data_IF_626902660275
#
_entry.id   IF_626902660275
#
_cell.length_a   1.000
_cell.length_b   1.000
_cell.length_c   1.000
_cell.angle_alpha   90.00
_cell.angle_beta   90.00
_cell.angle_gamma   90.00
#
_symmetry.space_group_name_H-M   'P 1'
#
loop_
_entity.id
_entity.type
_entity.pdbx_description
1 polymer ?
#
# COMPACT_ATOMS: atom_id res chain seq x y z
N UNK A 1 26.91 25.94 52.13
CA UNK A 1 27.33 25.72 50.75
C UNK A 1 27.63 24.69 49.94
N UNK A 2 26.99 23.76 49.52
CA UNK A 2 27.13 22.52 48.93
C UNK A 2 27.11 22.96 47.22
N UNK A 3 27.72 22.70 46.49
CA UNK A 3 27.34 22.86 45.29
C UNK A 3 26.68 21.78 44.57
N UNK A 4 25.98 21.98 43.59
CA UNK A 4 24.65 20.70 42.80
C UNK A 4 25.76 20.59 41.47
N UNK A 5 26.54 19.70 41.24
CA UNK A 5 26.79 19.02 40.27
C UNK A 5 25.46 18.59 39.52
N UNK A 6 25.21 19.34 37.96
CA UNK A 6 23.66 18.75 37.62
C UNK A 6 24.91 17.72 36.44
N UNK A 7 24.42 16.37 36.71
CA UNK A 7 25.05 15.43 35.52
C UNK A 7 24.16 15.38 34.34
N UNK A 8 24.62 16.51 33.28
CA UNK A 8 24.00 16.52 32.26
C UNK A 8 23.91 15.14 31.24
N UNK A 9 23.12 14.24 31.54
CA UNK A 9 22.79 12.86 30.76
C UNK A 9 23.52 13.81 29.45
N UNK A 10 24.26 13.34 28.91
CA UNK A 10 24.26 13.79 27.16
C UNK A 10 23.43 11.96 26.56
N UNK A 11 22.62 12.32 25.78
CA UNK A 11 21.48 11.70 25.49
C UNK A 11 22.53 11.42 23.79
N UNK A 12 23.51 10.24 23.94
CA UNK A 12 23.77 9.98 22.57
C UNK A 12 23.22 10.66 21.28
N UNK A 13 23.82 10.81 20.52
CA UNK A 13 23.37 11.40 19.27
C UNK A 13 23.05 9.86 18.68
N UNK A 14 21.65 9.79 18.10
CA UNK A 14 21.63 8.15 17.49
C UNK A 14 21.37 9.02 15.81
N UNK A 15 22.56 8.47 15.48
CA UNK A 15 23.55 9.00 14.38
C UNK A 15 22.69 8.36 13.05
N UNK A 16 21.98 9.40 12.15
CA UNK A 16 20.44 9.15 11.10
C UNK A 16 21.77 8.02 10.32
N UNK A 17 21.39 6.83 10.64
CA UNK A 17 22.01 5.66 9.26
C UNK A 17 21.34 6.32 7.63
N UNK A 18 22.22 6.92 7.18
CA UNK A 18 21.54 6.54 5.40
C UNK A 18 21.03 5.62 5.68
N UNK A 19 19.68 5.53 4.97
CA UNK A 19 18.82 4.64 4.18
C UNK A 19 20.06 4.05 2.91
N UNK A 20 20.08 3.07 2.70
CA UNK A 20 20.82 2.80 1.82
C UNK A 20 19.95 1.81 0.85
N UNK A 21 19.11 2.85 -0.30
CA UNK A 21 17.88 2.65 -0.96
C UNK A 21 18.44 0.74 -2.06
N UNK A 22 17.94 0.40 -2.60
CA UNK A 22 18.31 -1.15 -2.95
C UNK A 22 18.75 -0.69 -4.72
N UNK A 23 19.81 -0.91 -4.67
CA UNK A 23 20.30 -1.14 -6.57
C UNK A 23 19.08 -0.96 -7.46
N UNK A 24 19.49 -0.19 -8.66
CA UNK A 24 18.69 -0.54 -9.17
C UNK A 24 18.25 -1.49 -10.43
N UNK A 25 19.44 -2.27 -10.05
CA UNK A 25 19.37 -3.70 -10.88
C UNK A 25 18.29 -4.28 -9.43
N UNK A 26 18.50 -4.87 -8.36
CA UNK A 26 18.11 -4.94 -7.63
C UNK A 26 16.52 -4.67 -7.79
N UNK A 27 16.21 -3.50 -7.89
CA UNK A 27 14.68 -2.63 -7.92
C UNK A 27 13.61 -3.38 -9.56
N UNK A 28 14.64 -3.64 -10.15
CA UNK A 28 13.81 -3.94 -11.49
C UNK A 28 13.83 -5.38 -11.51
N UNK A 29 14.49 -6.05 -10.66
CA UNK A 29 14.48 -7.57 -10.57
C UNK A 29 13.14 -8.14 -9.59
N UNK A 30 13.27 -7.09 -8.77
CA UNK A 30 12.46 -6.78 -7.42
C UNK A 30 10.55 -6.43 -8.56
N UNK A 31 11.24 -5.56 -9.20
CA UNK A 31 9.44 -5.44 -9.79
C UNK A 31 8.93 -6.40 -11.05
N UNK A 32 9.78 -6.74 -11.85
CA UNK A 32 9.51 -7.99 -12.41
C UNK A 32 9.28 -9.44 -11.83
N UNK A 33 9.65 -9.35 -10.72
CA UNK A 33 9.11 -10.97 -9.87
C UNK A 33 8.31 -10.51 -9.38
N UNK A 34 7.86 -9.42 -8.43
CA UNK A 34 6.48 -9.03 -8.24
C UNK A 34 5.34 -9.04 -8.86
N UNK A 35 5.43 -8.38 -10.23
CA UNK A 35 4.47 -8.18 -11.21
C UNK A 35 4.49 -9.88 -11.54
N UNK A 36 5.29 -10.56 -12.00
CA UNK A 36 5.33 -11.96 -12.50
C UNK A 36 4.40 -13.06 -11.44
N UNK A 37 4.93 -12.78 -10.03
CA UNK A 37 3.94 -13.86 -9.04
C UNK A 37 2.60 -13.10 -8.42
N UNK A 38 2.37 -11.43 -8.91
CA UNK A 38 1.19 -11.02 -9.06
C UNK A 38 -0.14 -11.97 -10.04
N UNK A 39 0.62 -11.75 -11.24
CA UNK A 39 -0.08 -12.17 -12.62
C UNK A 39 -0.37 -14.00 -12.65
N UNK A 40 0.68 -14.66 -11.83
CA UNK A 40 0.56 -15.89 -11.70
C UNK A 40 -0.61 -16.05 -10.54
N UNK A 41 -0.68 -15.51 -9.92
CA UNK A 41 -2.11 -15.58 -8.15
C UNK A 41 -3.29 -15.36 -8.77
N UNK A 42 -3.39 -14.17 -9.80
CA UNK A 42 -4.13 -13.66 -10.22
C UNK A 42 -5.11 -14.49 -11.04
N UNK A 43 -4.13 -15.15 -12.62
CA UNK A 43 -4.58 -16.35 -13.00
C UNK A 43 -5.56 -17.56 -12.45
N UNK A 44 -4.85 -17.95 -11.31
CA UNK A 44 -5.67 -18.86 -10.43
C UNK A 44 -7.25 -18.05 -10.00
N UNK A 45 -7.79 -17.44 -10.32
CA UNK A 45 -8.60 -16.51 -9.77
C UNK A 45 -9.56 -16.00 -11.59
N UNK A 46 -9.06 -16.47 -12.23
CA UNK A 46 -9.68 -15.66 -13.33
C UNK A 46 -9.93 -14.03 -13.88
N UNK A 47 -8.28 -13.37 -12.84
CA UNK A 47 -8.79 -12.17 -12.93
C UNK A 47 -7.36 -11.79 -14.16
N UNK A 48 -7.57 -10.58 -14.94
CA UNK A 48 -6.85 -10.34 -16.03
C UNK A 48 -5.59 -9.87 -15.55
N UNK A 49 -4.00 -10.25 -16.43
CA UNK A 49 -3.11 -9.90 -15.90
C UNK A 49 -3.28 -8.41 -16.26
N UNK A 50 -2.14 -8.23 -15.12
CA UNK A 50 -1.77 -6.78 -14.66
C UNK A 50 -0.47 -6.28 -15.65
N UNK A 51 -0.47 -4.88 -15.99
CA UNK A 51 0.91 -4.35 -16.48
C UNK A 51 1.42 -3.55 -15.51
N UNK A 52 3.02 -3.17 -15.56
CA UNK A 52 3.84 -2.63 -14.47
C UNK A 52 3.48 -1.20 -15.43
N UNK A 53 2.97 0.30 -14.76
CA UNK A 53 3.03 1.15 -15.14
C UNK A 53 4.33 2.32 -14.34
N UNK A 54 5.11 3.27 -15.22
CA UNK A 54 6.14 3.66 -15.11
C UNK A 54 5.66 5.02 -13.97
N UNK A 55 4.27 5.96 -14.28
CA UNK A 55 4.10 6.76 -13.28
C UNK A 55 3.91 6.25 -11.78
N UNK A 56 2.99 4.65 -11.60
CA UNK A 56 2.57 4.59 -10.47
C UNK A 56 3.76 4.27 -10.00
N UNK A 57 4.89 3.30 -10.66
CA UNK A 57 5.97 2.86 -10.06
C UNK A 57 6.93 4.06 -9.07
N UNK A 58 7.11 5.34 -9.73
CA UNK A 58 7.50 6.36 -9.27
C UNK A 58 7.01 6.80 -8.25
N UNK A 59 5.50 7.06 -7.98
CA UNK A 59 4.51 7.09 -6.98
C UNK A 59 4.68 6.54 -6.14
N UNK A 60 4.69 4.88 -5.96
CA UNK A 60 5.21 3.50 -5.07
C UNK A 60 6.43 3.37 -4.30
N UNK A 61 7.61 4.16 -5.50
CA UNK A 61 8.87 4.15 -4.92
C UNK A 61 9.23 5.49 -3.98
N UNK A 62 8.44 6.46 -4.41
CA UNK A 62 8.56 7.60 -3.16
C UNK A 62 7.82 7.23 -2.15
N UNK A 63 6.52 7.04 -1.95
CA UNK A 63 6.26 6.33 -0.91
C UNK A 63 7.15 4.94 -0.03
N UNK A 64 7.57 4.20 -0.71
CA UNK A 64 8.28 3.16 0.16
C UNK A 64 10.04 3.98 0.79
N UNK A 65 10.14 4.79 -0.30
CA UNK A 65 11.61 5.52 0.48
C UNK A 65 10.66 6.52 1.73
N UNK A 66 9.37 6.94 1.58
CA UNK A 66 9.18 7.67 2.73
C UNK A 66 9.14 7.09 4.17
N UNK A 67 8.56 5.70 4.13
CA UNK A 67 7.94 4.79 5.30
C UNK A 67 9.45 4.10 5.43
N UNK A 68 10.44 3.79 4.63
CA UNK A 68 12.15 3.55 5.05
C UNK A 68 12.60 4.72 6.05
N UNK A 69 12.35 5.69 5.54
CA UNK A 69 13.31 7.27 6.26
C UNK A 69 12.86 7.29 7.84
N UNK A 70 11.46 7.21 8.04
CA UNK A 70 10.60 7.55 8.64
C UNK A 70 10.53 6.41 9.94
N UNK A 71 11.22 5.04 9.46
CA UNK A 71 10.97 4.01 9.60
C UNK A 71 9.36 3.46 10.16
N UNK A 72 8.70 3.72 8.98
CA UNK A 72 6.92 3.88 9.89
C UNK A 72 6.10 2.94 8.65
N UNK A 73 5.08 2.31 9.22
CA UNK A 73 4.44 1.13 8.17
C UNK A 73 2.73 1.74 8.71
N UNK A 74 2.61 2.50 8.09
CA UNK A 74 0.90 3.47 7.56
C UNK A 74 0.52 3.18 5.91
N UNK A 75 -0.19 3.07 5.49
CA UNK A 75 -1.12 3.48 4.72
C UNK A 75 -1.08 4.86 4.09
N UNK A 76 -1.01 5.14 2.87
CA UNK A 76 -1.51 6.40 2.36
C UNK A 76 -2.66 6.67 2.08
N UNK A 77 -3.02 7.47 1.80
CA UNK A 77 -4.56 8.40 1.51
C UNK A 77 -3.75 8.61 -0.26
N UNK A 78 -4.61 7.94 -1.40
CA UNK A 78 -4.44 8.29 -3.14
C UNK A 78 -5.38 7.69 -3.63
N UNK A 79 -5.30 7.96 -5.07
CA UNK A 79 -6.35 7.45 -6.05
C UNK A 79 -6.34 6.12 -6.16
N UNK A 80 -4.98 5.31 -5.97
CA UNK A 80 -4.78 4.17 -5.95
C UNK A 80 -4.77 3.49 -4.91
N UNK A 81 -5.25 2.05 -5.12
CA UNK A 81 -5.61 0.72 -4.08
C UNK A 81 -3.89 0.70 -3.85
N UNK A 82 -3.95 0.10 -2.76
CA UNK A 82 -2.42 0.10 -1.92
C UNK A 82 -2.25 -1.34 -1.83
N UNK A 83 -0.83 -2.16 -1.41
CA UNK A 83 -0.78 -3.12 -0.76
C UNK A 83 0.62 -2.24 -0.19
N UNK A 84 0.69 -2.97 1.23
CA UNK A 84 1.84 -2.73 2.30
C UNK A 84 2.18 -3.70 2.80
N UNK A 85 3.69 -3.64 2.67
CA UNK A 85 4.74 -5.27 3.30
C UNK A 85 5.68 -4.43 3.89
N UNK A 86 6.09 -4.88 5.36
CA UNK A 86 7.75 -4.60 5.83
C UNK A 86 7.85 -6.46 6.41
N UNK A 87 8.88 -6.01 5.85
CA UNK A 87 9.82 -7.79 6.70
C UNK A 87 11.17 -7.59 7.19
N UNK A 88 11.84 -8.34 8.10
CA UNK A 88 12.97 -8.57 8.56
C UNK A 88 13.67 -9.11 8.12
N UNK A 89 15.07 -8.34 7.27
CA UNK A 89 15.84 -9.41 6.51
C UNK A 89 17.44 -8.99 6.99
N UNK A 90 18.33 -10.00 7.14
CA UNK A 90 19.82 -9.80 7.58
C UNK A 90 20.58 -8.73 6.74
N UNK A 91 21.48 -8.30 7.66
CA UNK A 91 22.18 -7.33 6.76
C UNK A 91 23.21 -7.92 5.96
N UNK A 92 23.31 -7.57 4.50
CA UNK A 92 23.97 -7.91 3.11
C UNK A 92 23.18 -7.77 2.14
N UNK A 93 23.74 -8.44 1.09
CA UNK A 93 23.16 -8.66 -0.11
C UNK A 93 21.36 -9.14 0.15
N UNK A 94 20.57 -7.73 -0.66
CA UNK A 94 19.49 -8.23 -0.51
C UNK A 94 18.58 -9.15 -1.90
N UNK A 95 18.28 -10.35 -1.66
CA UNK A 95 17.55 -11.09 -2.83
C UNK A 95 16.24 -10.51 -3.26
N UNK A 96 16.26 -9.83 -3.90
CA UNK A 96 15.46 -8.91 -4.24
C UNK A 96 14.10 -9.78 -4.80
N UNK A 97 14.17 -11.15 -6.01
CA UNK A 97 13.30 -11.71 -6.16
C UNK A 97 13.17 -12.80 -5.14
N UNK A 98 13.58 -13.48 -4.16
CA UNK A 98 12.92 -13.76 -3.22
C UNK A 98 12.12 -13.01 -2.12
N UNK A 99 12.50 -11.91 -1.82
CA UNK A 99 12.01 -11.16 -1.06
C UNK A 99 10.51 -10.34 -2.56
N UNK A 100 10.15 -10.22 -3.30
CA UNK A 100 9.31 -9.80 -4.43
C UNK A 100 8.19 -11.21 -3.87
N UNK A 101 8.55 -12.46 -4.15
CA UNK A 101 7.65 -13.47 -3.96
C UNK A 101 7.14 -13.94 -3.04
N UNK A 102 7.74 -13.99 -1.67
CA UNK A 102 7.80 -13.97 -0.25
C UNK A 102 6.68 -12.97 0.03
N UNK A 103 6.79 -11.87 -0.25
CA UNK A 103 6.16 -10.81 0.22
C UNK A 103 4.62 -10.95 -0.53
N UNK A 104 4.89 -11.07 -1.99
CA UNK A 104 3.25 -11.16 -2.57
C UNK A 104 2.61 -12.37 -2.30
N UNK A 105 3.90 -13.28 -2.01
CA UNK A 105 2.36 -14.59 -1.46
C UNK A 105 2.13 -14.46 -0.39
N UNK A 106 2.76 -13.65 0.87
CA UNK A 106 2.13 -13.42 2.39
C UNK A 106 0.84 -12.59 2.12
N UNK A 107 0.58 -11.82 1.17
CA UNK A 107 -0.89 -10.67 0.73
C UNK A 107 -1.69 -11.79 0.14
N UNK A 108 -1.68 -12.79 -0.70
CA UNK A 108 -2.05 -13.72 -1.30
C UNK A 108 -2.31 -14.85 -0.26
N UNK A 109 -1.73 -15.26 0.77
CA UNK A 109 -2.03 -16.29 1.96
C UNK A 109 -3.03 -15.73 2.66
N UNK A 110 -3.78 -14.42 2.65
CA UNK A 110 -4.70 -13.80 3.44
C UNK A 110 -6.05 -13.98 2.79
N UNK A 111 -6.12 -15.05 1.54
CA UNK A 111 -7.39 -16.15 1.15
C UNK A 111 -7.54 -16.98 2.32
N UNK A 112 -6.52 -17.55 3.38
CA UNK A 112 -7.07 -18.33 4.27
C UNK A 112 -7.54 -17.88 5.36
N UNK A 113 -7.95 -16.74 5.41
CA UNK A 113 -9.23 -15.83 6.54
C UNK A 113 -9.91 -15.00 5.81
N UNK A 114 -10.00 -15.21 4.60
CA UNK A 114 -10.97 -14.16 3.98
C UNK A 114 -12.53 -14.92 3.84
N UNK A 115 -14.14 -14.17 4.36
CA UNK A 115 -14.94 -15.12 4.30
C UNK A 115 -15.45 -14.41 3.49
N UNK A 116 -16.41 -14.85 2.54
CA UNK A 116 -16.86 -13.96 1.51
C UNK A 116 -18.46 -13.72 2.38
N UNK A 117 -18.48 -14.33 3.53
CA UNK A 117 -20.07 -13.35 4.11
C UNK A 117 -19.72 -12.21 5.07
N UNK A 118 -18.53 -12.30 5.28
CA UNK A 118 -17.90 -11.31 6.59
C UNK A 118 -16.16 -10.87 5.53
N UNK A 119 -17.28 -9.95 4.40
CA UNK A 119 -15.73 -9.65 3.10
C UNK A 119 -15.45 -7.95 3.79
N UNK A 120 -15.57 -7.73 4.69
CA UNK A 120 -15.29 -6.72 5.67
C UNK A 120 -13.92 -6.80 6.67
N UNK A 121 -13.42 -8.53 6.76
CA UNK A 121 -12.38 -8.60 7.10
C UNK A 121 -11.18 -7.96 7.11
N UNK A 122 -10.51 -6.85 7.42
CA UNK A 122 -9.42 -6.20 7.27
C UNK A 122 -8.36 -6.83 7.32
N UNK A 123 -8.44 -8.31 7.67
CA UNK A 123 -6.83 -8.93 7.85
C UNK A 123 -7.16 -9.30 6.21
N UNK A 124 -8.06 -9.15 5.17
CA UNK A 124 -7.21 -9.80 4.21
C UNK A 124 -7.89 -8.66 2.95
N UNK A 125 -7.71 -7.54 2.94
CA UNK A 125 -7.90 -7.02 2.23
C UNK A 125 -6.75 -6.78 0.82
N UNK A 126 -5.33 -7.25 1.64
CA UNK A 126 -4.39 -6.92 0.54
C UNK A 126 -4.50 -8.29 -0.16
N UNK A 127 -5.58 -9.33 -0.07
CA UNK A 127 -5.65 -10.85 -1.22
C UNK A 127 -6.44 -10.32 -1.90
N UNK A 128 -7.45 -9.30 -1.68
CA UNK A 128 -8.86 -9.07 -2.56
C UNK A 128 -8.17 -7.97 -3.06
N UNK A 129 -7.29 -6.94 -2.79
CA UNK A 129 -6.88 -6.04 -4.03
C UNK A 129 -5.56 -6.95 -4.73
N UNK A 130 -4.66 -7.81 -4.44
CA UNK A 130 -4.08 -8.61 -5.35
C UNK A 130 -4.68 -9.51 -6.68
N UNK A 131 -6.02 -9.78 -6.32
CA UNK A 131 -6.87 -10.26 -7.37
C UNK A 131 -8.06 -9.90 -8.14
N UNK A 132 -8.33 -8.62 -7.71
CA UNK A 132 -9.15 -7.58 -7.98
C UNK A 132 -8.98 -7.40 -9.48
N UNK A 133 -10.03 -7.96 -10.42
CA UNK A 133 -10.41 -8.25 -11.77
C UNK A 133 -10.29 -7.11 -12.21
N UNK A 134 -10.73 -5.51 -11.68
CA UNK A 134 -11.11 -4.72 -12.72
C UNK A 134 -9.30 -3.70 -12.37
N UNK A 135 -8.76 -4.31 -11.96
CA UNK A 135 -7.11 -3.28 -11.79
C UNK A 135 -6.31 -4.35 -12.84
N UNK A 136 -6.06 -3.20 -13.54
CA UNK A 136 -4.91 -3.33 -14.84
C UNK A 136 -4.13 -2.70 -14.93
N UNK A 137 -3.30 -2.43 -14.07
CA UNK A 137 -1.73 -1.74 -13.81
C UNK A 137 -1.45 -1.78 -12.19
N UNK A 138 -0.26 -1.64 -12.32
CA UNK A 138 0.37 -1.35 -10.70
C UNK A 138 1.96 -1.29 -11.35
N UNK A 139 1.73 -0.39 -9.66
CA UNK A 139 3.44 0.49 -9.47
C UNK A 139 4.26 -0.40 -8.44
N UNK A 140 5.33 -0.38 -8.47
CA UNK A 140 5.92 -1.73 -7.12
C UNK A 140 7.14 -0.34 -7.02
N UNK A 141 7.03 -0.06 -5.44
CA UNK A 141 8.46 0.65 -4.80
C UNK A 141 9.05 -0.15 -4.38
N UNK A 142 10.34 -0.18 -3.60
CA UNK A 142 10.98 -1.08 -2.68
C UNK A 142 12.43 -0.21 -1.90
N UNK A 143 12.10 -0.25 -0.77
CA UNK A 143 13.03 0.62 -0.35
C UNK A 143 13.80 0.29 1.22
N UNK A 144 14.52 -0.20 1.53
CA UNK A 144 15.19 -0.93 2.87
C UNK A 144 15.28 0.29 4.00
N UNK A 145 15.68 0.15 5.31
CA UNK A 145 16.11 0.65 6.57
C UNK A 145 16.70 0.04 7.19
N UNK A 146 17.78 0.33 7.80
CA UNK A 146 18.93 -0.23 8.19
C UNK A 146 18.88 -0.08 9.78
N UNK A 147 18.08 -1.26 10.84
CA UNK A 147 18.21 -0.61 12.26
C UNK A 147 19.24 -1.93 12.60
N UNK A 148 19.29 -1.17 13.85
CA UNK A 148 19.79 -2.07 14.89
C UNK A 148 18.89 -2.35 16.01
N UNK A 149 18.84 -4.34 16.53
CA UNK A 149 18.11 -4.70 17.30
C UNK A 149 19.03 -5.51 18.07
N UNK A 150 19.11 -5.31 19.57
CA UNK A 150 20.02 -5.67 20.39
C UNK A 150 20.99 -6.01 20.19
N UNK A 151 21.48 -4.85 19.71
CA UNK A 151 23.29 -5.03 19.12
C UNK A 151 23.09 -5.66 17.80
N UNK A 152 22.21 -6.35 17.00
CA UNK A 152 22.48 -6.54 15.98
C UNK A 152 22.16 -5.61 15.03
N UNK A 153 22.46 -6.08 13.57
CA UNK A 153 22.11 -5.01 12.96
C UNK A 153 20.94 -5.89 11.75
N UNK A 154 20.15 -5.50 11.12
CA UNK A 154 19.07 -6.05 10.25
C UNK A 154 18.62 -4.63 9.37
N UNK A 155 18.10 -5.40 8.20
CA UNK A 155 17.52 -4.80 7.46
C UNK A 155 15.93 -4.38 7.53
N UNK A 156 14.85 -3.49 7.98
CA UNK A 156 13.48 -3.05 7.20
C UNK A 156 13.64 -3.54 5.89
N UNK A 157 12.92 -4.02 4.60
CA UNK A 157 12.14 -4.16 3.70
C UNK A 157 11.27 -3.67 3.37
N UNK A 158 10.69 -2.80 2.87
CA UNK A 158 9.81 -2.18 2.44
C UNK A 158 9.09 -2.13 0.84
N UNK A 159 7.55 -3.10 1.21
CA UNK A 159 7.24 -3.18 -0.82
C UNK A 159 5.74 -2.38 -0.40
N UNK A 160 5.66 -1.50 -1.48
CA UNK A 160 4.76 -1.17 -1.68
C UNK A 160 3.98 -1.24 -2.66
N UNK A 161 2.69 -1.40 -3.32
CA UNK A 161 2.54 -1.82 -4.39
C UNK A 161 1.01 -1.45 -4.78
N UNK A 162 1.34 -0.24 -5.57
CA UNK A 162 -0.47 0.62 -5.89
C UNK A 162 -0.64 0.19 -7.18
N UNK A 163 -2.27 -0.09 -7.06
CA UNK A 163 -2.84 -0.45 -8.19
C UNK A 163 -4.24 0.25 -8.95
N UNK A 164 -4.20 0.58 -10.07
CA UNK A 164 -4.84 0.96 -10.81
C UNK A 164 -5.73 0.50 -11.49
N UNK A 165 -7.09 0.87 -12.16
CA UNK A 165 -8.01 0.98 -13.16
C UNK A 165 -7.78 2.20 -14.06
N UNK A 166 -7.13 2.38 -15.01
CA UNK A 166 -7.21 3.46 -15.94
C UNK A 166 -8.48 3.54 -16.63
N UNK A 167 -8.61 5.10 -16.14
CA UNK A 167 -10.15 5.62 -15.88
C UNK A 167 -11.24 4.88 -16.84
N UNK A 168 -12.08 4.07 -16.68
CA UNK A 168 -13.33 3.73 -17.33
C UNK A 168 -14.27 5.02 -16.89
N UNK A 169 -14.73 5.85 -17.77
CA UNK A 169 -15.97 6.63 -17.61
C UNK A 169 -17.29 5.98 -17.03
N UNK A 170 -17.26 7.33 -15.70
CA UNK A 170 -18.40 6.87 -15.16
C UNK A 170 -19.62 5.88 -15.99
N UNK A 171 -20.28 6.30 -17.20
CA UNK A 171 -20.68 5.49 -17.83
C UNK A 171 -20.27 4.01 -18.31
N UNK A 172 -19.02 3.84 -18.45
CA UNK A 172 -18.80 2.73 -18.77
C UNK A 172 -18.74 1.54 -17.39
N UNK A 173 -18.49 2.01 -16.39
CA UNK A 173 -18.40 1.34 -15.25
C UNK A 173 -19.64 1.00 -14.58
N UNK A 174 -20.74 1.92 -14.71
CA UNK A 174 -22.26 1.84 -15.14
C UNK A 174 -22.93 0.95 -15.58
N UNK A 175 -22.24 0.80 -17.05
CA UNK A 175 -22.90 -0.17 -17.76
C UNK A 175 -21.83 -1.53 -17.34
N UNK A 176 -20.89 -1.40 -16.87
CA UNK A 176 -20.20 -2.66 -16.27
C UNK A 176 -20.84 -3.38 -15.27
N UNK A 177 -21.37 -2.46 -14.08
CA UNK A 177 -22.20 -2.90 -12.88
C UNK A 177 -23.44 -2.46 -13.05
N UNK A 178 -23.91 -2.41 -14.27
CA UNK A 178 -25.59 -2.66 -14.52
C UNK A 178 -26.25 -1.15 -13.49
N UNK A 179 -25.79 -0.31 -12.97
CA UNK A 179 -25.87 0.78 -11.98
C UNK A 179 -26.11 2.50 -12.55
N UNK A 180 -27.49 2.69 -12.60
CA UNK A 180 -27.42 4.37 -12.31
C UNK A 180 -25.87 5.03 -12.97
N UNK A 181 -25.61 5.89 -13.70
CA UNK A 181 -24.38 6.59 -13.83
C UNK A 181 -24.40 7.53 -12.73
N UNK A 182 -25.05 8.13 -12.00
CA UNK A 182 -25.35 8.97 -11.48
C UNK A 182 -24.59 8.51 -10.05
N UNK A 183 -24.85 7.07 -9.77
CA UNK A 183 -24.05 6.82 -8.55
C UNK A 183 -22.75 6.42 -8.63
N UNK A 184 -22.45 6.09 -9.53
CA UNK A 184 -20.88 6.00 -9.70
C UNK A 184 -20.54 7.44 -10.01
N UNK A 185 -20.84 8.45 -10.47
CA UNK A 185 -20.24 10.06 -10.45
C UNK A 185 -20.24 10.28 -8.92
N UNK A 186 -21.79 10.22 -7.92
CA UNK A 186 -21.35 10.73 -6.47
C UNK A 186 -20.25 10.08 -6.03
N UNK A 187 -20.05 8.74 -6.07
CA UNK A 187 -18.64 7.91 -6.00
C UNK A 187 -17.24 8.51 -5.87
N UNK A 188 -17.27 8.59 -7.04
CA UNK A 188 -15.83 9.57 -7.39
C UNK A 188 -16.08 10.74 -7.09
N UNK A 189 -16.98 11.77 -7.19
CA UNK A 189 -16.98 13.31 -6.04
C UNK A 189 -16.49 13.17 -4.64
N UNK A 190 -17.32 12.11 -3.95
CA UNK A 190 -16.93 11.68 -2.39
C UNK A 190 -15.37 11.73 -2.58
N UNK A 191 -15.18 10.29 -3.82
CA UNK A 191 -13.28 9.82 -2.95
C UNK A 191 -12.88 11.52 -3.45
N UNK A 192 -12.43 12.28 -4.38
CA UNK A 192 -12.29 13.10 -5.12
C UNK A 192 -12.23 14.32 -3.89
N UNK A 193 -12.89 14.60 -3.06
CA UNK A 193 -13.71 15.55 -1.81
C UNK A 193 -12.38 14.66 -0.91
N UNK A 194 -12.37 13.39 -0.58
CA UNK A 194 -11.68 13.11 0.52
C UNK A 194 -9.82 13.14 0.00
N UNK A 195 -9.33 12.59 -0.87
CA UNK A 195 -8.21 12.95 -1.34
C UNK A 195 -7.54 14.41 -0.62
N UNK A 196 -8.71 15.48 -1.61
CA UNK A 196 -8.50 16.40 -1.59
C UNK A 196 -8.15 17.39 -0.16
N UNK A 197 -8.79 16.93 0.90
CA UNK A 197 -9.34 16.92 2.10
C UNK A 197 -7.31 16.45 2.59
N UNK A 198 -7.43 15.36 2.31
CA UNK A 198 -6.09 14.72 3.01
C UNK A 198 -5.25 15.35 2.85
N UNK A 199 -5.76 15.87 1.19
CA UNK A 199 -3.73 16.85 0.78
C UNK A 199 -3.94 17.88 1.56
N UNK A 200 -4.89 18.90 1.81
CA UNK A 200 -5.07 20.19 2.51
C UNK A 200 -4.21 19.53 3.98
N UNK A 201 -5.08 18.66 4.44
CA UNK A 201 -3.81 18.69 5.98
C UNK A 201 -2.66 18.67 6.01
N UNK A 202 -1.99 17.70 4.94
CA UNK A 202 -0.77 17.43 4.85
C UNK A 202 0.06 18.96 4.74
N UNK A 203 -0.46 19.65 4.12
CA UNK A 203 -0.03 21.33 4.68
C UNK A 203 -0.35 22.17 5.13
N UNK A 204 -1.58 21.59 6.22
CA UNK A 204 -2.00 22.94 7.42
C UNK A 204 -1.86 22.07 8.98
N UNK A 205 -1.33 23.25 9.94
CA UNK A 205 -0.59 22.12 10.99
C UNK A 205 -1.64 22.09 12.19
N UNK A 206 -2.76 22.73 12.18
CA UNK A 206 -4.04 22.52 12.71
C UNK A 206 -4.93 22.12 12.04
N UNK A 207 -5.79 20.95 12.59
CA UNK A 207 -7.63 20.63 12.68
C UNK A 207 -7.58 19.72 13.43
N UNK A 208 -8.55 19.88 14.03
CA UNK A 208 -9.21 18.40 14.88
C UNK A 208 -10.21 17.67 14.37
N UNK A 209 -9.46 17.52 13.12
CA UNK A 209 -10.34 16.28 12.39
C UNK A 209 -9.64 14.78 12.41
N UNK A 210 -10.62 13.78 13.22
CA UNK A 210 -10.28 12.59 13.82
C UNK A 210 -10.18 11.80 12.51
N UNK A 211 -8.76 11.48 11.82
CA UNK A 211 -8.40 10.98 10.81
C UNK A 211 -9.25 9.38 11.12
N UNK A 212 -9.83 9.17 10.06
CA UNK A 212 -10.55 7.79 10.17
C UNK A 212 -9.46 6.85 9.64
N UNK A 213 -9.30 5.76 10.26
CA UNK A 213 -8.69 5.14 9.39
C UNK A 213 -8.64 4.37 8.16
N UNK A 214 -7.78 4.30 7.24
CA UNK A 214 -8.03 3.56 5.65
C UNK A 214 -9.68 2.13 5.58
N UNK A 215 -9.76 2.17 6.84
CA UNK A 215 -11.00 1.30 6.95
C UNK A 215 -12.30 1.90 6.62
N UNK A 216 -11.87 3.29 6.68
CA UNK A 216 -13.27 4.37 6.14
C UNK A 216 -13.48 4.37 4.45
N UNK A 217 -12.48 4.23 3.73
CA UNK A 217 -12.37 4.59 2.20
C UNK A 217 -12.25 3.04 1.41
N UNK A 218 -11.99 1.95 2.16
CA UNK A 218 -12.13 0.44 1.89
C UNK A 218 -13.91 0.08 2.65
N UNK A 219 -14.74 0.96 4.05
CA UNK A 219 -15.98 1.09 4.11
C UNK A 219 -16.58 1.77 2.95
N UNK A 220 -15.94 2.73 2.30
CA UNK A 220 -17.25 3.32 1.35
C UNK A 220 -16.92 2.41 0.11
N UNK A 221 -15.98 1.94 -0.31
CA UNK A 221 -15.89 0.89 -1.62
C UNK A 221 -16.82 -0.07 -1.10
N UNK A 222 -16.58 -0.70 -0.02
CA UNK A 222 -17.57 -2.03 0.50
C UNK A 222 -18.81 -1.50 0.18
N UNK A 223 -19.21 -0.51 1.00
CA UNK A 223 -20.80 -0.28 0.99
C UNK A 223 -21.29 0.04 -0.27
N UNK A 224 -20.36 0.43 -1.49
CA UNK A 224 -20.52 0.34 -2.97
C UNK A 224 -21.08 -1.11 -3.11
N UNK A 225 -20.14 -1.56 -3.19
CA UNK A 225 -19.82 -3.12 -3.57
C UNK A 225 -21.34 -3.79 -2.98
N UNK A 226 -21.49 -3.71 -1.91
CA UNK A 226 -22.84 -4.23 -1.00
C UNK A 226 -24.07 -3.14 -1.64
N UNK A 227 -23.56 -2.42 -1.69
CA UNK A 227 -25.13 -1.59 -2.89
C UNK A 227 -25.54 -2.12 -4.17
N UNK A 228 -24.48 -2.56 -4.77
CA UNK A 228 -24.59 -3.09 -6.26
C UNK A 228 -24.87 -4.39 -5.87
N UNK A 229 -24.15 -5.07 -4.73
CA UNK A 229 -24.90 -6.50 -4.55
C UNK A 229 -26.12 -6.74 -4.38
N UNK A 230 -26.70 -5.93 -3.54
CA UNK A 230 -27.90 -5.84 -2.80
C UNK A 230 -28.84 -5.35 -4.15
N UNK A 231 -28.63 -4.51 -5.35
CA UNK A 231 -29.34 -4.61 -6.00
C UNK A 231 -29.19 -5.22 -7.88
N UNK A 232 -28.73 -7.09 -7.17
CA UNK A 232 -28.24 -8.00 -7.98
C UNK A 232 -27.35 -7.79 -9.13
N UNK A 233 -26.80 -6.75 -8.78
CA UNK A 233 -25.44 -6.03 -10.15
C UNK A 233 -24.36 -7.12 -9.56
N UNK A 234 -24.03 -8.22 -10.66
CA UNK A 234 -22.81 -8.89 -10.65
C UNK A 234 -21.94 -8.33 -10.13
#
# INVERSE_FOLDING_TARGET
MISKLFLTLLIFGSTFSQNQDPSPECLSIFRNAALKKHNELRALHGSPPLTLNLTISIFSQNYANYLAKNLMFAYNVSSYGMNLARALAPIGHLDCKYWADFMTKQWYDEKNIYEIKNPHNIASFRFTQLVWKDTSQIGIGLSIANISLNKNKYNFVYYVANYFKPDKTDVKIAEEFNVERSTVTKVFQRKDKYINLANEEATSKKSRIQLGYFSLVEEARYKWYLAAKSANIP
#
